data_IF_859645283290
#
_entry.id   IF_859645283290
#
_cell.length_a   1.000
_cell.length_b   1.000
_cell.length_c   1.000
_cell.angle_alpha   90.00
_cell.angle_beta   90.00
_cell.angle_gamma   90.00
#
_symmetry.space_group_name_H-M   'P 1'
#
loop_
_entity.id
_entity.type
_entity.pdbx_description
1 polymer ?
#
# COMPACT_ATOMS: atom_id res chain seq x y z
N UNK A 1 -13.11 13.82 -12.71
CA UNK A 1 -13.74 13.72 -11.22
C UNK A 1 -13.58 12.36 -10.68
N UNK A 2 -13.91 11.27 -11.91
CA UNK A 2 -13.73 9.61 -10.97
C UNK A 2 -12.30 9.37 -10.83
N UNK A 3 -11.33 9.82 -11.73
CA UNK A 3 -9.99 9.69 -11.37
C UNK A 3 -9.42 9.94 -9.82
N UNK A 4 -10.08 10.79 -9.73
CA UNK A 4 -9.69 11.33 -8.03
C UNK A 4 -9.71 10.31 -7.03
N UNK A 5 -11.91 9.90 -7.40
CA UNK A 5 -11.71 9.23 -6.48
C UNK A 5 -10.84 7.29 -6.93
N UNK A 6 -10.59 7.00 -7.59
CA UNK A 6 -9.43 6.19 -7.85
C UNK A 6 -8.28 6.34 -7.24
N UNK A 7 -7.79 7.33 -7.69
CA UNK A 7 -6.69 7.75 -6.58
C UNK A 7 -6.45 7.81 -5.25
N UNK A 8 -8.13 8.39 -4.70
CA UNK A 8 -8.58 8.09 -3.24
C UNK A 8 -8.28 6.75 -2.68
N UNK A 9 -8.82 5.69 -3.05
CA UNK A 9 -8.86 4.81 -2.88
C UNK A 9 -7.64 3.96 -2.92
N UNK A 10 -6.83 4.22 -4.03
CA UNK A 10 -5.61 3.87 -4.13
C UNK A 10 -4.78 4.09 -3.31
N UNK A 11 -5.15 5.80 -2.23
CA UNK A 11 -4.73 5.77 -1.27
C UNK A 11 -4.87 5.29 -0.19
N UNK A 12 -6.21 5.38 0.50
CA UNK A 12 -6.93 4.16 1.65
C UNK A 12 -6.17 2.77 1.05
N UNK A 13 -6.22 2.15 0.47
CA UNK A 13 -5.16 0.99 0.46
C UNK A 13 -3.84 1.18 0.58
N UNK A 14 -3.25 1.84 0.41
CA UNK A 14 -1.86 2.24 1.06
C UNK A 14 -1.81 2.71 2.28
N UNK A 15 -2.27 3.53 3.08
CA UNK A 15 -2.45 3.88 4.26
C UNK A 15 -2.65 2.55 5.12
N UNK A 16 -3.91 2.00 4.86
CA UNK A 16 -3.99 0.78 5.42
C UNK A 16 -3.25 -0.44 5.05
N UNK A 17 -2.44 -0.76 4.28
CA UNK A 17 -1.92 -1.63 3.90
C UNK A 17 -0.46 -1.35 4.82
N UNK A 18 -0.10 -0.13 4.86
CA UNK A 18 1.37 0.71 5.21
C UNK A 18 1.44 0.78 6.79
N UNK A 19 0.11 1.26 7.63
CA UNK A 19 0.23 1.16 8.60
C UNK A 19 0.03 -0.30 9.65
N UNK A 20 -0.40 -1.69 9.06
CA UNK A 20 -0.71 -2.49 9.32
C UNK A 20 0.83 -3.77 9.07
N UNK A 21 1.79 -2.81 7.93
CA UNK A 21 3.44 -3.32 8.01
C UNK A 21 3.98 -2.98 8.92
N UNK A 22 3.43 -1.35 9.46
CA UNK A 22 4.91 -1.00 10.36
C UNK A 22 4.60 -2.17 11.64
N UNK A 23 3.01 -1.93 11.93
CA UNK A 23 2.72 -2.78 13.08
C UNK A 23 3.08 -4.05 13.45
N UNK A 24 3.05 -5.31 12.37
CA UNK A 24 4.10 -6.24 11.82
C UNK A 24 5.16 -6.39 12.12
N UNK A 25 6.19 -5.24 11.51
CA UNK A 25 7.58 -4.86 11.78
C UNK A 25 7.94 -4.55 13.14
N UNK A 26 7.03 -4.22 13.80
CA UNK A 26 6.69 -3.59 15.18
C UNK A 26 6.96 -4.95 16.65
N UNK A 27 6.88 -6.16 15.96
CA UNK A 27 6.83 -7.69 16.54
C UNK A 27 8.26 -8.15 15.78
N UNK A 28 9.35 -7.46 15.25
CA UNK A 28 10.64 -7.75 15.24
C UNK A 28 11.79 -7.39 16.18
N UNK A 29 11.46 -6.44 17.04
CA UNK A 29 11.45 -5.90 18.36
C UNK A 29 11.33 -7.05 19.43
N UNK A 30 10.98 -7.87 19.55
CA UNK A 30 9.55 -8.51 20.46
C UNK A 30 10.44 -10.12 20.31
N UNK A 31 11.41 -10.15 19.44
CA UNK A 31 11.90 -11.19 19.24
C UNK A 31 11.90 -12.27 17.53
N UNK A 32 11.26 -11.75 16.93
CA UNK A 32 10.97 -12.44 15.88
C UNK A 32 12.02 -12.13 15.03
N UNK A 33 12.67 -13.24 14.00
CA UNK A 33 13.32 -12.69 12.98
C UNK A 33 12.36 -12.03 11.95
N UNK A 34 13.15 -11.16 10.85
CA UNK A 34 12.77 -10.87 9.50
C UNK A 34 11.89 -12.01 8.88
N UNK A 35 12.75 -13.19 8.60
CA UNK A 35 12.12 -14.05 8.06
C UNK A 35 10.94 -15.09 8.11
N UNK A 36 10.81 -14.85 9.75
CA UNK A 36 9.30 -14.70 10.52
C UNK A 36 7.99 -14.28 10.00
N UNK A 37 8.66 -12.71 10.14
CA UNK A 37 7.22 -11.67 9.72
C UNK A 37 7.28 -11.94 8.09
N UNK A 38 8.11 -12.18 6.74
CA UNK A 38 7.65 -12.76 6.02
C UNK A 38 6.64 -14.27 5.62
N UNK A 39 6.64 -14.97 7.02
CA UNK A 39 6.02 -15.78 7.00
C UNK A 39 4.49 -15.61 6.84
N UNK A 40 4.35 -14.65 8.08
CA UNK A 40 3.11 -14.12 8.50
C UNK A 40 2.12 -14.17 7.27
N UNK A 41 0.68 -14.61 7.71
CA UNK A 41 0.15 -14.57 5.88
C UNK A 41 -0.59 -12.85 6.47
N UNK A 42 -0.80 -12.04 7.82
CA UNK A 42 -1.11 -10.96 7.90
C UNK A 42 -0.14 -9.67 7.55
N UNK A 43 1.22 -10.13 7.74
CA UNK A 43 2.25 -9.29 6.75
C UNK A 43 2.13 -9.56 5.37
N UNK A 44 2.49 -10.55 4.79
CA UNK A 44 2.03 -10.50 3.59
C UNK A 44 0.66 -9.92 2.95
N UNK A 45 -0.27 -10.07 3.20
CA UNK A 45 -1.81 -9.22 3.14
C UNK A 45 -1.49 -7.99 3.34
N UNK A 46 -1.03 -7.22 4.14
CA UNK A 46 -0.65 -5.93 4.61
C UNK A 46 0.07 -5.87 3.48
N UNK A 47 1.41 -5.90 2.64
CA UNK A 47 2.02 -6.09 1.81
C UNK A 47 1.83 -5.96 0.61
N UNK A 48 0.22 -6.81 0.34
CA UNK A 48 -0.47 -6.54 -0.56
C UNK A 48 -1.34 -6.01 -1.29
N UNK A 49 -1.82 -4.84 0.11
CA UNK A 49 -2.66 -4.43 0.14
C UNK A 49 -1.64 -2.99 0.36
N UNK A 50 -0.45 -2.54 0.56
CA UNK A 50 0.28 -1.50 0.45
C UNK A 50 0.86 -1.50 -1.14
N UNK A 51 1.19 -2.59 -1.69
CA UNK A 51 1.50 -2.38 -3.33
C UNK A 51 0.47 -2.20 -4.17
N UNK A 52 -0.77 -3.13 -3.98
CA UNK A 52 -2.15 -2.50 -4.59
C UNK A 52 -2.25 -0.93 -4.50
N UNK A 53 -2.47 -0.53 -3.22
CA UNK A 53 -2.57 1.24 -2.95
C UNK A 53 -1.41 1.81 -3.83
N UNK A 54 -0.48 1.46 -3.96
CA UNK A 54 0.82 2.29 -4.99
C UNK A 54 0.48 2.44 -6.06
N UNK A 55 0.22 1.08 -7.02
CA UNK A 55 0.52 0.74 -8.08
C UNK A 55 -1.01 1.31 -8.84
N UNK A 56 -2.64 1.44 -8.20
CA UNK A 56 -3.68 1.94 -7.98
C UNK A 56 -3.37 3.60 -8.00
N UNK A 57 -2.40 4.35 -7.26
CA UNK A 57 -2.83 5.27 -7.42
C UNK A 57 -1.44 6.15 -8.82
N UNK A 58 -0.35 5.56 -8.78
CA UNK A 58 0.05 5.31 -9.76
C UNK A 58 0.02 5.52 -11.19
N UNK A 59 -0.87 4.25 -11.88
CA UNK A 59 -2.06 4.43 -12.78
C UNK A 59 -3.27 5.74 -12.66
N UNK A 60 -3.72 6.64 -11.70
CA UNK A 60 -4.29 7.83 -11.84
C UNK A 60 -3.49 8.54 -11.68
N UNK A 61 -2.73 8.85 -11.28
CA UNK A 61 -1.57 10.04 -11.68
C UNK A 61 -1.19 9.92 -12.86
N UNK A 62 -0.95 8.97 -13.76
CA UNK A 62 -0.32 9.15 -15.03
C UNK A 62 -1.67 9.60 -16.04
N UNK A 63 -3.06 9.17 -15.72
CA UNK A 63 -4.02 9.28 -16.19
C UNK A 63 -4.37 11.36 -16.15
N UNK A 64 -4.37 11.31 -14.96
CA UNK A 64 -3.90 12.94 -14.65
C UNK A 64 -2.99 13.47 -14.95
N UNK A 65 -1.91 13.34 -15.15
CA UNK A 65 -1.14 14.53 -15.79
C UNK A 65 -1.31 13.99 -17.06
N UNK A 66 -1.30 13.31 -18.03
CA UNK A 66 -1.83 13.11 -18.89
C UNK A 66 -3.05 14.37 -19.52
N UNK A 67 -4.07 14.34 -18.82
CA UNK A 67 -5.25 15.35 -18.72
C UNK A 67 -4.57 16.69 -18.69
N UNK A 68 -3.63 16.80 -17.84
CA UNK A 68 -3.42 18.20 -17.40
C UNK A 68 -2.12 18.73 -18.46
N UNK A 69 -1.21 17.71 -19.38
CA UNK A 69 -0.04 18.30 -19.92
C UNK A 69 -0.63 18.67 -21.77
N UNK A 70 -2.32 18.18 -22.13
CA UNK A 70 -2.98 18.48 -22.83
C UNK A 70 -3.29 19.61 -22.75
#
# INVERSE_FOLDING_TARGET
MFILLFFLIGFGFAVSGGVSMIIYLNVIPAGLSFQDYMQLPQAKGALIFFMLGIITMGFSLNKLTRIFVK
#
